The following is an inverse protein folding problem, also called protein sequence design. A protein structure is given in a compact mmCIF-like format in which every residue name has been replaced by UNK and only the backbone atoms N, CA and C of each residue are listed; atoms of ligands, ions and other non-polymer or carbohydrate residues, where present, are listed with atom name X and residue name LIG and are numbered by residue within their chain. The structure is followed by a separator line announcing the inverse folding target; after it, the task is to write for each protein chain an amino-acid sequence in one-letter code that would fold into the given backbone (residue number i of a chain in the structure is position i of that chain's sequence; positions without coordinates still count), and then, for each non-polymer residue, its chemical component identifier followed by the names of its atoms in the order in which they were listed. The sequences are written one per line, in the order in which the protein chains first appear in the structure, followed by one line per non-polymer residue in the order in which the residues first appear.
data_IF_224917765833
#
_entry.id   IF_224917765833
#
_cell.length_a   1.000
_cell.length_b   1.000
_cell.length_c   1.000
_cell.angle_alpha   90.00
_cell.angle_beta   90.00
_cell.angle_gamma   90.00
#
_symmetry.space_group_name_H-M   'P 1'
#
loop_
_entity.id
_entity.type
_entity.pdbx_description
1 polymer ?
#
# COMPACT_ATOMS: atom_id res chain seq x y z
N UNK A 1 -8.66 -15.47 -7.14
CA UNK A 1 -7.49 -14.76 -6.87
C UNK A 1 -6.38 -14.71 -6.61
N UNK A 2 -5.21 -14.63 -7.47
CA UNK A 2 -3.75 -14.99 -7.51
C UNK A 2 -3.14 -13.87 -7.00
N UNK A 3 -2.24 -13.79 -5.60
CA UNK A 3 -1.77 -13.16 -4.56
C UNK A 3 -0.48 -13.41 -4.59
N UNK A 4 0.25 -12.23 -4.79
CA UNK A 4 1.98 -12.34 -4.45
C UNK A 4 2.80 -11.45 -3.13
N UNK A 5 3.18 -11.75 -2.09
CA UNK A 5 3.36 -11.20 -1.29
C UNK A 5 5.07 -10.68 -1.96
N UNK A 6 4.76 -8.98 -2.12
CA UNK A 6 6.55 -8.77 -2.46
C UNK A 6 7.30 -8.80 -1.00
N UNK A 7 6.92 -7.77 -0.04
CA UNK A 7 7.57 -7.89 1.10
C UNK A 7 6.51 -7.54 2.56
N UNK A 8 6.99 -7.15 3.47
CA UNK A 8 6.21 -7.27 4.93
C UNK A 8 5.14 -6.43 4.65
N UNK A 9 4.91 -4.84 3.93
CA UNK A 9 4.49 -4.27 4.07
C UNK A 9 3.18 -4.03 2.53
N UNK A 10 3.56 -5.33 1.49
CA UNK A 10 3.24 -4.63 0.45
C UNK A 10 2.52 -6.43 0.00
N UNK A 11 1.41 -6.60 -0.75
CA UNK A 11 0.78 -7.31 -1.21
C UNK A 11 0.31 -7.14 -3.14
N UNK A 12 0.80 -7.53 -3.87
CA UNK A 12 -0.07 -7.41 -5.10
C UNK A 12 -0.94 -8.58 -5.46
N UNK A 13 -2.24 -8.29 -5.64
CA UNK A 13 -3.15 -9.51 -6.26
C UNK A 13 -3.80 -9.06 -8.11
N UNK A 14 -3.95 -10.08 -8.89
CA UNK A 14 -4.89 -9.98 -9.69
C UNK A 14 -6.03 -9.04 -9.32
N UNK A 15 -7.58 -9.01 -10.04
CA UNK A 15 -8.83 -8.72 -9.54
C UNK A 15 -8.92 -9.15 -8.41
N UNK A 16 -9.69 -7.94 -7.83
CA UNK A 16 -10.29 -8.19 -6.18
C UNK A 16 -11.55 -8.68 -6.02
N UNK A 17 -12.08 -9.76 -5.70
CA UNK A 17 -12.80 -10.22 -5.55
C UNK A 17 -13.74 -10.00 -3.97
N UNK A 18 -14.84 -9.96 -4.42
CA UNK A 18 -16.01 -8.76 -3.94
C UNK A 18 -16.04 -9.46 -2.22
N UNK A 19 -16.71 -11.54 -2.96
CA UNK A 19 -16.68 -12.34 -1.75
C UNK A 19 -15.12 -12.43 -0.70
N UNK A 20 -13.85 -12.37 -1.09
CA UNK A 20 -12.89 -12.72 -0.53
C UNK A 20 -12.41 -10.88 0.72
N UNK A 21 -12.77 -10.09 0.30
CA UNK A 21 -12.65 -9.32 0.89
C UNK A 21 -13.01 -9.17 3.06
N UNK A 22 -13.94 -9.90 3.14
CA UNK A 22 -13.79 -9.98 4.80
C UNK A 22 -12.25 -11.17 4.79
N UNK A 23 -12.02 -11.99 4.23
CA UNK A 23 -10.64 -12.86 4.41
C UNK A 23 -9.56 -12.30 3.91
N UNK A 24 -9.63 -10.88 3.01
CA UNK A 24 -8.39 -9.72 3.51
C UNK A 24 -8.60 -9.54 4.84
N UNK A 25 -9.13 -8.61 5.20
CA UNK A 25 -10.03 -8.23 6.86
C UNK A 25 -8.71 -9.15 7.25
N UNK A 26 -9.47 -10.50 7.56
CA UNK A 26 -8.92 -11.20 8.67
C UNK A 26 -6.99 -11.80 8.90
N UNK A 27 -6.94 -11.76 7.41
CA UNK A 27 -4.93 -11.76 7.28
C UNK A 27 -4.90 -10.53 7.97
N UNK A 28 -5.54 -9.35 8.29
CA UNK A 28 -4.71 -7.88 8.68
C UNK A 28 -4.12 -7.33 7.87
N UNK A 29 -5.17 -7.04 6.64
CA UNK A 29 -4.64 -5.74 5.37
C UNK A 29 -5.52 -4.93 6.33
N UNK A 30 -5.10 -3.87 6.17
CA UNK A 30 -5.56 -2.68 6.67
C UNK A 30 -5.79 -1.38 5.69
N UNK A 31 -5.44 -1.48 3.92
CA UNK A 31 -5.96 -0.78 2.84
C UNK A 31 -5.41 -1.76 1.85
N UNK A 32 -6.33 -1.63 0.99
CA UNK A 32 -6.60 -2.09 -0.43
C UNK A 32 -6.63 -0.53 -1.64
N UNK A 33 -5.49 -0.85 -2.71
CA UNK A 33 -5.22 -0.02 -3.83
C UNK A 33 -5.89 -0.31 -4.81
N UNK A 34 -6.73 -0.14 -5.45
CA UNK A 34 -7.17 -0.04 -6.60
C UNK A 34 -6.19 0.75 -8.08
N UNK A 35 -5.33 -0.39 -8.49
CA UNK A 35 -5.10 0.44 -10.12
C UNK A 35 -5.66 -0.36 -11.69
N UNK A 36 -6.97 -0.57 -11.09
CA UNK A 36 -7.99 -0.46 -12.40
C UNK A 36 -9.08 0.30 -13.04
N UNK A 37 -8.70 0.61 -13.99
CA UNK A 37 -9.86 1.91 -14.14
C UNK A 37 -11.14 1.56 -14.48
N UNK A 38 -12.19 1.73 -14.01
CA UNK A 38 -13.40 1.01 -14.25
C UNK A 38 -14.07 1.11 -15.59
N UNK A 39 -14.78 -0.06 -15.75
CA UNK A 39 -15.15 -0.25 -16.84
C UNK A 39 -14.15 -1.36 -18.16
N UNK A 40 -13.52 -1.47 -17.61
CA UNK A 40 -12.40 -1.63 -18.53
C UNK A 40 -12.71 -3.65 -18.95
N UNK A 41 -13.81 -4.05 -18.15
CA UNK A 41 -14.34 -5.04 -18.90
C UNK A 41 -15.19 -5.86 -17.96
N UNK A 42 -16.73 -6.54 -18.65
CA UNK A 42 -17.50 -7.03 -18.14
C UNK A 42 -17.44 -7.94 -16.76
N UNK A 43 -15.88 -8.53 -16.48
CA UNK A 43 -16.00 -9.32 -15.26
C UNK A 43 -15.09 -8.33 -13.82
N UNK A 44 -15.28 -7.11 -14.43
CA UNK A 44 -15.23 -5.94 -13.26
C UNK A 44 -15.69 -6.23 -12.39
N UNK A 45 -15.87 -6.31 -10.92
CA UNK A 45 -16.45 -5.06 -9.79
C UNK A 45 -15.74 -3.97 -9.83
N UNK A 46 -17.27 -3.04 -9.52
CA UNK A 46 -16.86 -1.92 -9.39
C UNK A 46 -16.17 -1.24 -8.24
N UNK A 47 -15.24 -0.82 -8.40
CA UNK A 47 -14.49 -0.12 -7.07
C UNK A 47 -15.47 0.18 -5.81
N UNK A 48 -16.85 0.97 -6.57
CA UNK A 48 -17.77 1.66 -5.22
C UNK A 48 -18.15 0.46 -4.46
N UNK A 49 -18.17 -0.65 -4.97
CA UNK A 49 -18.65 -2.20 -3.97
C UNK A 49 -17.85 -2.50 -3.42
N UNK A 50 -16.38 -2.62 -4.12
CA UNK A 50 -15.04 -3.16 -3.22
C UNK A 50 -14.48 -2.43 -2.25
N UNK A 51 -14.92 -0.95 -2.16
CA UNK A 51 -14.75 0.44 -1.35
C UNK A 51 -15.86 0.01 -0.06
N UNK A 52 -17.13 -0.31 -0.48
CA UNK A 52 -17.99 -0.49 0.54
C UNK A 52 -17.98 -1.21 1.67
N UNK A 53 -17.72 -2.69 0.90
CA UNK A 53 -17.66 -3.82 1.40
C UNK A 53 -16.03 -4.01 2.15
N UNK A 54 -14.93 -3.23 1.73
CA UNK A 54 -14.09 -2.73 2.68
C UNK A 54 -14.42 -2.16 3.95
N UNK A 55 -14.77 -0.95 3.84
CA UNK A 55 -15.40 -0.06 4.60
C UNK A 55 -15.98 -0.78 6.06
N UNK A 56 -17.23 -1.86 5.65
CA UNK A 56 -17.58 -2.79 6.38
C UNK A 56 -16.32 -3.40 7.44
N UNK A 57 -15.45 -3.71 7.42
CA UNK A 57 -14.76 -4.60 7.67
C UNK A 57 -13.12 -3.83 8.43
N UNK A 58 -13.59 -2.40 8.04
CA UNK A 58 -12.22 -1.65 8.73
C UNK A 58 -11.13 -1.09 7.74
N UNK A 59 -11.00 -1.85 6.49
CA UNK A 59 -10.37 -1.22 5.91
C UNK A 59 -10.36 0.07 4.75
N UNK A 60 -9.36 0.79 4.85
CA UNK A 60 -9.31 2.26 3.77
C UNK A 60 -8.94 1.11 2.06
N UNK A 61 -9.35 2.16 1.63
CA UNK A 61 -9.34 1.81 0.32
C UNK A 61 -8.40 3.30 -1.01
N UNK A 62 -7.62 2.96 -1.53
CA UNK A 62 -7.38 4.08 -2.61
C UNK A 62 -8.08 3.49 -4.01
N UNK A 63 -8.45 4.20 -4.61
CA UNK A 63 -8.58 4.18 -5.82
C UNK A 63 -7.64 4.95 -6.99
N UNK A 64 -6.67 4.31 -7.39
CA UNK A 64 -5.64 5.08 -8.50
C UNK A 64 -5.43 4.53 -9.63
N UNK A 65 -6.54 4.82 -10.82
CA UNK A 65 -7.11 3.90 -11.86
C UNK A 65 -5.35 4.03 -13.14
N UNK A 66 -4.59 2.79 -13.38
CA UNK A 66 -3.38 3.39 -14.18
C UNK A 66 -4.16 2.95 -15.57
N UNK A 67 -3.88 3.34 -16.67
CA UNK A 67 -4.25 3.71 -17.95
C UNK A 67 -3.75 2.10 -18.51
N UNK A 68 -4.15 1.95 -19.57
CA UNK A 68 -3.50 -0.08 -20.58
C UNK A 68 -2.60 1.24 -20.92
N UNK A 69 -2.23 2.41 -21.38
CA UNK A 69 -1.19 3.10 -21.94
C UNK A 69 0.43 2.70 -21.18
N UNK A 70 0.29 2.85 -19.95
CA UNK A 70 1.38 3.07 -18.99
C UNK A 70 1.08 3.71 -18.37
N UNK A 71 2.04 3.89 -17.03
CA UNK A 71 2.06 4.41 -16.04
C UNK A 71 2.83 6.09 -16.04
N UNK A 72 2.22 7.19 -16.06
CA UNK A 72 2.92 8.59 -16.01
C UNK A 72 3.92 8.86 -14.81
N UNK A 73 4.89 9.43 -14.59
CA UNK A 73 5.58 10.45 -13.41
C UNK A 73 4.38 10.74 -12.66
N UNK A 74 3.06 11.36 -12.85
CA UNK A 74 2.55 11.62 -11.91
C UNK A 74 1.66 10.47 -11.30
N UNK A 75 1.57 9.47 -11.87
CA UNK A 75 1.19 7.63 -11.42
C UNK A 75 1.87 7.56 -10.41
N UNK A 76 3.46 7.41 -10.82
CA UNK A 76 4.37 6.95 -9.67
C UNK A 76 3.96 7.55 -8.41
N UNK A 77 4.14 9.01 -8.52
CA UNK A 77 4.68 10.04 -7.01
C UNK A 77 2.98 9.73 -6.27
N UNK A 78 1.86 9.70 -7.11
CA UNK A 78 0.63 9.14 -6.10
C UNK A 78 0.45 7.57 -5.72
N UNK A 79 1.08 6.78 -6.15
CA UNK A 79 1.53 5.72 -5.89
C UNK A 79 1.87 5.54 -4.51
N UNK A 80 3.47 6.36 -4.51
CA UNK A 80 4.58 6.40 -3.73
C UNK A 80 3.91 7.37 -2.16
N UNK A 81 2.88 7.84 -2.50
CA UNK A 81 2.14 8.84 -1.72
C UNK A 81 1.11 7.71 -0.56
N UNK A 82 0.49 7.15 -1.68
CA UNK A 82 -0.36 6.53 -1.09
C UNK A 82 0.16 5.31 -0.57
N UNK A 83 1.88 4.76 -0.90
CA UNK A 83 2.08 3.54 0.30
C UNK A 83 2.87 4.54 1.32
N UNK A 84 2.91 5.68 1.20
CA UNK A 84 3.59 5.82 3.15
C UNK A 84 2.52 6.80 3.60
N UNK A 85 1.58 7.49 3.10
CA UNK A 85 0.12 7.90 4.00
C UNK A 85 -0.45 6.74 4.61
N UNK A 86 -0.99 5.45 3.64
CA UNK A 86 -1.78 4.22 4.03
C UNK A 86 -1.24 3.49 5.34
N UNK A 87 -2.36 2.85 6.05
CA UNK A 87 -1.79 2.14 7.10
C UNK A 87 -1.50 0.56 5.95
N UNK A 88 -0.49 0.28 6.82
CA UNK A 88 -0.10 -0.99 6.24
C UNK A 88 -1.17 -2.17 7.16
N UNK A 89 -0.16 -3.72 6.75
CA UNK A 89 -0.28 -3.86 4.94
C UNK A 89 -1.02 -3.95 4.35
N UNK A 90 -0.78 -3.48 3.01
CA UNK A 90 -1.15 -2.73 1.61
C UNK A 90 -1.61 -3.97 0.85
N UNK A 91 -2.91 -3.89 0.29
CA UNK A 91 -2.91 -4.70 -0.80
C UNK A 91 -3.03 -4.20 -1.76
N UNK A 92 -2.29 -4.42 -2.99
CA UNK A 92 -2.90 -3.64 -4.17
C UNK A 92 -3.10 -4.59 -5.32
N UNK A 93 -4.00 -4.18 -5.90
CA UNK A 93 -4.58 -4.94 -7.58
C UNK A 93 -4.93 -4.17 -8.89
N UNK A 94 -4.86 -4.90 -9.86
CA UNK A 94 -5.73 -4.62 -11.01
C UNK A 94 -6.20 -5.60 -11.60
N UNK A 95 -5.97 -5.93 -12.77
CA UNK A 95 -6.87 -6.85 -13.54
C UNK A 95 -5.85 -8.02 -13.60
N UNK A 96 -4.38 -8.19 -13.79
CA UNK A 96 -3.28 -9.30 -13.82
C UNK A 96 -2.75 -9.41 -12.87
N UNK A 97 -2.50 -7.88 -11.77
CA UNK A 97 -1.94 -7.37 -10.81
C UNK A 97 -0.11 -6.89 -11.43
N UNK A 98 -0.18 -6.81 -12.98
CA UNK A 98 0.91 -6.05 -13.82
C UNK A 98 1.58 -4.80 -13.38
N UNK A 99 0.33 -3.92 -13.60
CA UNK A 99 0.53 -2.20 -13.26
C UNK A 99 0.57 -1.99 -11.69
N UNK A 100 0.24 -2.97 -10.99
CA UNK A 100 0.69 -2.58 -9.17
C UNK A 100 2.23 -3.19 -9.30
N UNK A 101 2.66 -4.23 -10.19
CA UNK A 101 3.82 -4.73 -9.70
C UNK A 101 5.03 -3.73 -10.33
N UNK A 102 4.58 -3.30 -11.86
CA UNK A 102 5.19 -2.01 -12.39
C UNK A 102 5.54 -0.84 -11.06
N UNK A 103 4.53 -0.44 -10.95
CA UNK A 103 4.57 0.91 -9.84
C UNK A 103 5.46 0.51 -8.61
N UNK A 104 5.25 -0.78 -8.00
CA UNK A 104 5.74 -0.58 -7.19
C UNK A 104 7.58 -0.83 -7.67
N UNK A 105 8.19 -1.42 -9.02
CA UNK A 105 9.02 -1.81 -9.02
C UNK A 105 9.66 -0.61 -8.99
N UNK A 106 9.36 0.53 -9.60
CA UNK A 106 9.25 1.60 -9.89
C UNK A 106 9.27 2.63 -8.35
N UNK A 107 8.93 2.26 -7.66
CA UNK A 107 8.90 2.88 -6.04
C UNK A 107 9.95 2.44 -5.20
N UNK A 108 10.16 0.93 -5.27
CA UNK A 108 11.21 0.44 -4.76
C UNK A 108 13.17 0.67 -5.02
N UNK A 109 12.96 1.19 -6.59
CA UNK A 109 14.37 1.69 -7.51
C UNK A 109 14.15 2.96 -6.54
N UNK A 110 13.40 3.95 -6.18
CA UNK A 110 13.38 5.51 -5.95
C UNK A 110 13.89 5.17 -4.74
N UNK A 111 13.45 4.37 -3.61
CA UNK A 111 13.43 4.05 -2.31
C UNK A 111 14.62 3.17 -1.62
N UNK A 112 15.61 2.94 -2.38
CA UNK A 112 16.95 2.06 -2.13
C UNK A 112 17.18 1.83 -0.59
N UNK A 113 17.17 3.02 0.30
CA UNK A 113 17.44 3.30 0.98
C UNK A 113 16.09 1.86 2.34
N UNK A 114 15.06 2.59 2.05
CA UNK A 114 14.04 1.38 2.57
C UNK A 114 14.10 -0.27 1.98
N UNK A 115 13.91 -0.52 1.03
CA UNK A 115 14.52 -1.78 1.19
C UNK A 115 16.00 -2.07 1.72
N UNK A 116 17.15 -1.67 1.99
CA UNK A 116 17.87 -1.74 2.57
C UNK A 116 17.85 -1.78 4.36
N UNK A 117 16.93 -0.61 4.49
CA UNK A 117 16.10 -0.42 6.14
C UNK A 117 15.33 -2.15 6.78
N UNK A 118 14.47 -2.74 5.68
CA UNK A 118 13.33 -3.59 5.72
C UNK A 118 14.90 -4.76 5.65
N UNK A 119 15.61 -4.62 5.15
CA UNK A 119 16.48 -5.82 5.34
C UNK A 119 17.30 -5.66 6.50
N UNK A 120 17.67 -4.73 6.83
CA UNK A 120 18.56 -4.89 8.25
C UNK A 120 17.21 -5.26 9.45
N UNK A 121 16.16 -4.51 9.06
CA UNK A 121 15.05 -4.87 10.23
C UNK A 121 14.96 -6.25 10.37
N UNK A 122 14.66 -7.08 9.24
CA UNK A 122 14.06 -8.58 9.18
C UNK A 122 15.04 -8.91 9.56
N UNK A 123 16.52 -8.82 9.59
CA UNK A 123 17.39 -9.42 9.87
C UNK A 123 17.58 -9.89 11.39
N UNK A 124 17.36 -8.21 12.05
CA UNK A 124 16.93 -8.29 13.33
C UNK A 124 16.13 -9.12 14.22
N UNK A 125 15.13 -9.50 13.90
CA UNK A 125 14.18 -10.46 13.63
C UNK A 125 13.78 -11.75 14.03
N UNK A 126 15.30 -11.95 13.10
CA UNK A 126 15.91 -13.24 12.33
C UNK A 126 17.17 -14.18 13.67
N UNK A 127 17.59 -12.82 14.23
CA UNK A 127 18.71 -12.66 14.91
C UNK A 127 17.99 -13.16 16.41
N UNK A 128 17.14 -12.93 16.94
CA UNK A 128 16.21 -12.79 18.01
C UNK A 128 15.96 -14.83 19.05
N UNK A 129 16.77 -15.60 18.00
CA UNK A 129 16.61 -16.57 18.17
C UNK A 129 18.39 -17.23 18.46
N UNK A 130 18.78 -17.21 19.35
CA UNK A 130 19.62 -18.08 19.88
C UNK A 130 19.98 -18.05 21.41
N UNK A 131 20.06 -19.09 22.24
CA UNK A 131 19.50 -19.11 23.49
C UNK A 131 21.09 -18.46 24.64
N UNK A 132 20.52 -17.82 25.73
CA UNK A 132 21.79 -18.04 26.95
C UNK A 132 22.49 -16.70 26.76
N UNK A 133 22.42 -15.74 27.81
CA UNK A 133 23.06 -15.72 28.73
C UNK A 133 22.65 -14.15 29.66
N UNK A 134 22.52 -14.22 30.76
CA UNK A 134 22.46 -13.09 31.91
C UNK A 134 23.37 -11.99 31.36
N UNK A 135 22.92 -10.60 31.70
CA UNK A 135 23.62 -9.80 32.63
C UNK A 135 22.63 -8.32 33.30
N UNK A 136 22.19 -8.26 34.32
CA UNK A 136 21.60 -7.29 35.16
C UNK A 136 22.77 -6.75 35.73
N UNK A 137 22.84 -5.26 34.59
CA UNK A 137 22.99 -4.27 35.09
C UNK A 137 22.56 -2.66 34.36
N UNK A 138 22.43 -1.78 35.66
CA UNK A 138 21.23 -0.92 34.95
C UNK A 138 22.47 0.38 33.93
N UNK A 139 21.40 1.08 33.29
CA UNK A 139 21.24 2.56 33.41
C UNK A 139 20.68 2.91 31.90
N UNK A 140 19.29 4.14 32.46
CA UNK A 140 18.77 4.84 31.49
C UNK A 140 17.71 4.26 30.37
N UNK A 141 16.54 4.53 30.36
CA UNK A 141 15.52 4.76 29.84
C UNK A 141 15.83 6.05 29.00
N UNK A 142 16.00 5.91 27.76
CA UNK A 142 15.63 7.45 27.00
C UNK A 142 14.53 7.64 25.90
N UNK A 143 13.80 7.93 26.33
CA UNK A 143 12.27 8.29 25.56
C UNK A 143 12.33 8.48 23.89
N UNK A 144 11.44 8.16 23.48
CA UNK A 144 10.94 7.98 22.19
C UNK A 144 11.57 9.32 21.24
N UNK A 145 11.93 9.35 20.29
CA UNK A 145 11.86 10.68 19.47
C UNK A 145 11.20 10.71 18.45
N UNK A 146 9.82 11.06 19.16
CA UNK A 146 8.56 11.75 18.25
C UNK A 146 8.92 12.40 16.71
N UNK A 147 9.51 12.30 15.82
CA UNK A 147 8.48 13.15 14.99
C UNK A 147 8.01 12.75 13.65
N UNK A 148 6.79 12.55 13.72
CA UNK A 148 6.19 12.89 12.48
C UNK A 148 6.60 13.94 11.89
N UNK A 149 7.35 14.26 10.89
CA UNK A 149 7.15 14.86 9.56
C UNK A 149 6.20 14.45 8.59
N UNK A 150 4.91 14.85 8.68
CA UNK A 150 4.22 14.54 7.38
C UNK A 150 5.15 16.02 6.49
N UNK A 151 6.39 15.66 5.50
CA UNK A 151 5.86 15.86 4.63
C UNK A 151 5.06 16.38 3.34
N UNK A 152 4.39 17.49 3.75
CA UNK A 152 2.77 17.25 2.94
C UNK A 152 3.88 17.39 1.62
N UNK A 153 3.30 16.95 0.57
CA UNK A 153 3.60 16.80 -0.54
C UNK A 153 2.69 17.52 -1.83
N UNK A 154 3.24 18.61 -2.34
CA UNK A 154 2.65 18.84 -3.43
C UNK A 154 1.82 18.65 -4.23
N UNK A 155 0.53 19.83 -3.61
CA UNK A 155 -0.72 20.66 -4.27
C UNK A 155 -0.48 21.15 -5.77
N UNK A 156 0.10 20.04 -6.82
CA UNK A 156 1.03 19.80 -7.78
C UNK A 156 -0.06 20.52 -8.90
N UNK A 157 -1.69 19.97 -8.61
CA UNK A 157 -2.71 20.07 -9.44
C UNK A 157 -2.88 19.25 -10.21
N UNK A 158 -2.10 17.78 -10.30
CA UNK A 158 -1.95 15.99 -11.01
C UNK A 158 -2.72 15.81 -10.60
N UNK A 159 -3.18 15.63 -9.10
CA UNK A 159 -4.61 14.96 -8.69
C UNK A 159 -5.34 15.86 -8.21
N UNK A 160 -7.04 15.30 -7.98
CA UNK A 160 -7.82 15.84 -6.88
C UNK A 160 -7.98 14.39 -6.16
N UNK A 161 -7.51 14.77 -4.84
CA UNK A 161 -7.75 13.87 -4.06
C UNK A 161 -9.29 14.19 -3.52
N UNK A 162 -10.31 13.61 -3.40
CA UNK A 162 -11.53 12.96 -2.82
C UNK A 162 -11.41 12.16 -1.78
N UNK A 163 -11.47 12.45 -0.23
CA UNK A 163 -11.58 11.16 0.47
C UNK A 163 -12.87 11.44 1.44
N UNK A 164 -13.37 10.45 1.39
CA UNK A 164 -14.99 9.97 1.92
C UNK A 164 -14.87 9.10 3.05
N UNK A 165 -14.70 8.65 4.33
CA UNK A 165 -15.34 7.46 5.13
C UNK A 165 -14.35 6.89 4.67
N UNK A 166 -12.84 6.52 4.63
CA UNK A 166 -12.00 5.45 4.32
C UNK A 166 -11.62 5.24 2.94
N UNK A 167 -12.48 5.89 2.15
CA UNK A 167 -12.14 5.70 0.66
C UNK A 167 -11.65 7.44 0.05
N UNK A 168 -10.33 6.75 -0.53
CA UNK A 168 -9.65 7.96 -0.91
C UNK A 168 -9.49 7.65 -2.69
N UNK A 169 -10.03 8.85 -3.32
CA UNK A 169 -9.60 8.22 -4.71
C UNK A 169 -9.06 9.53 -5.12
N UNK A 170 -7.69 9.26 -6.08
CA UNK A 170 -6.98 10.08 -6.81
C UNK A 170 -7.77 10.27 -8.20
N UNK A 171 -8.20 11.26 -8.52
CA UNK A 171 -8.65 11.77 -10.14
C UNK A 171 -7.63 12.43 -11.11
N UNK A 172 -6.68 12.62 -11.86
CA UNK A 172 -6.16 13.28 -12.64
C UNK A 172 -6.84 14.35 -13.00
N UNK A 173 -6.47 15.15 -12.83
CA UNK A 173 -7.02 16.73 -12.82
C UNK A 173 -6.81 17.62 -14.46
N UNK A 174 -6.44 16.71 -15.40
CA UNK A 174 -6.25 16.80 -16.61
C UNK A 174 -6.25 16.08 -17.66
N UNK A 175 -7.19 15.60 -18.85
CA UNK A 175 -7.00 14.93 -19.79
C UNK A 175 -6.40 15.32 -20.99
#
# INVERSE_FOLDING_TARGET
MRIKRLNGMLTIANQMETGKIGKVAERGYKTIICNRPDGEGDDQPGFDEIARLAQEHGIQTVYLPIQLTGAEPADHAAFAEAIEAMPKPIMAYCRSGTRSAMLWSHWEQSHSDYAERERRLAAMQVGAMAPGSTSLDGRRAVAPLTSASASGAADDGWWKEERQSGVTRLRRNRA
#
